data_IF_879529299362
#
_entry.id   IF_879529299362
#
_cell.length_a   1.000
_cell.length_b   1.000
_cell.length_c   1.000
_cell.angle_alpha   90.00
_cell.angle_beta   90.00
_cell.angle_gamma   90.00
#
_symmetry.space_group_name_H-M   'P 1'
#
loop_
_entity.id
_entity.type
_entity.pdbx_description
1 polymer ?
#
# COMPACT_ATOMS: atom_id res chain seq x y z
N UNK A 1 10.79 -7.60 18.58
CA UNK A 1 9.57 -8.41 18.49
C UNK A 1 8.29 -8.04 18.68
N UNK A 2 7.85 -6.63 19.86
CA UNK A 2 6.76 -6.22 19.90
C UNK A 2 6.78 -5.23 19.19
N UNK A 3 8.04 -4.22 18.24
CA UNK A 3 7.63 -3.58 17.15
C UNK A 3 6.70 -4.03 16.23
N UNK A 4 7.41 -5.38 15.44
CA UNK A 4 6.42 -5.90 14.76
C UNK A 4 5.14 -6.52 14.78
N UNK A 5 4.67 -6.74 16.17
CA UNK A 5 3.57 -6.96 16.41
C UNK A 5 2.94 -5.63 16.48
N UNK A 6 3.32 -4.66 16.73
CA UNK A 6 2.32 -3.26 16.77
C UNK A 6 2.17 -2.86 15.40
N UNK A 7 3.57 -3.11 14.50
CA UNK A 7 3.27 -3.18 13.27
C UNK A 7 2.18 -3.61 12.35
N UNK A 8 2.27 -4.93 12.76
CA UNK A 8 0.82 -5.69 12.08
C UNK A 8 -0.79 -5.53 12.86
N UNK A 9 -0.86 -4.84 14.27
CA UNK A 9 -1.64 -4.09 14.65
C UNK A 9 -2.34 -2.77 13.77
N UNK A 10 -1.10 -2.32 13.77
CA UNK A 10 -1.49 -1.39 12.90
C UNK A 10 -2.09 -0.96 11.28
N UNK A 11 -1.20 -2.65 10.49
CA UNK A 11 -1.79 -2.87 9.49
C UNK A 11 -2.92 -3.16 9.61
N UNK A 12 -3.17 -4.22 10.31
CA UNK A 12 -4.43 -4.73 10.49
C UNK A 12 -6.07 -3.16 10.71
N UNK A 13 -5.52 -2.29 11.68
CA UNK A 13 -6.55 -1.41 11.52
C UNK A 13 -6.41 -0.50 10.72
N UNK A 14 -5.73 -0.38 9.41
CA UNK A 14 -5.50 0.67 8.16
C UNK A 14 -6.23 -0.46 7.48
N UNK A 15 -6.40 -1.52 7.12
CA UNK A 15 -6.74 -2.26 6.24
C UNK A 15 -8.58 -2.31 6.57
N UNK A 16 -8.55 -2.89 7.79
CA UNK A 16 -10.32 -2.58 8.23
C UNK A 16 -10.89 -1.25 7.81
N UNK A 17 -10.25 -0.07 8.28
CA UNK A 17 -10.73 1.09 7.87
C UNK A 17 -10.60 1.47 6.38
N UNK A 18 -9.94 0.88 5.98
CA UNK A 18 -9.77 1.13 4.49
C UNK A 18 -11.05 -0.18 3.58
N UNK A 19 -10.84 -1.03 3.92
CA UNK A 19 -12.42 -1.78 3.63
C UNK A 19 -13.84 -1.55 4.30
N UNK A 20 -14.00 -0.38 5.14
CA UNK A 20 -14.95 0.33 5.67
C UNK A 20 -14.98 1.36 4.94
N UNK A 21 -13.98 2.33 4.26
CA UNK A 21 -14.23 3.45 3.38
C UNK A 21 -14.38 2.97 1.96
N UNK A 22 -14.44 1.68 1.53
CA UNK A 22 -14.19 1.49 0.18
C UNK A 22 -13.03 1.53 -0.79
N UNK A 23 -12.02 1.77 -0.15
CA UNK A 23 -10.26 1.90 -0.51
C UNK A 23 -10.29 0.36 -1.17
N UNK A 24 -10.47 -0.50 -0.32
CA UNK A 24 -10.22 -1.77 -0.82
C UNK A 24 -11.17 -2.46 -1.31
N UNK A 25 -10.99 -3.68 -1.89
CA UNK A 25 -11.62 -4.53 -2.37
C UNK A 25 -12.02 -5.52 -0.82
N UNK A 26 -12.07 -7.13 -0.46
CA UNK A 26 -11.83 -7.75 -0.08
C UNK A 26 -10.85 -8.76 -0.41
N UNK A 27 -9.85 -8.98 -1.39
CA UNK A 27 -9.27 -10.04 -2.14
C UNK A 27 -8.24 -8.50 -1.97
N UNK A 28 -8.10 -7.34 -1.96
CA UNK A 28 -6.99 -6.03 -1.58
C UNK A 28 -6.65 -6.01 -0.40
N UNK A 29 -7.53 -6.04 0.73
CA UNK A 29 -7.32 -6.20 2.13
C UNK A 29 -6.53 -7.53 2.78
N UNK A 30 -6.71 -8.28 2.15
CA UNK A 30 -5.82 -9.87 2.35
C UNK A 30 -4.51 -9.40 1.88
N UNK A 31 -4.51 -9.02 0.73
CA UNK A 31 -3.07 -8.63 -0.40
C UNK A 31 -2.32 -7.49 0.57
N UNK A 32 -3.30 -6.32 1.19
CA UNK A 32 -2.87 -5.25 1.93
C UNK A 32 -2.23 -5.69 3.29
N UNK A 33 -2.92 -6.74 4.28
CA UNK A 33 -2.64 -7.24 4.94
C UNK A 33 -0.71 -7.92 5.02
N UNK A 34 -0.55 -8.52 3.67
CA UNK A 34 0.65 -9.44 3.86
C UNK A 34 1.56 -8.01 3.60
N UNK A 35 1.32 -7.26 2.66
CA UNK A 35 2.52 -6.24 2.10
C UNK A 35 2.47 -4.90 3.39
N UNK A 36 1.29 -4.30 3.97
CA UNK A 36 1.54 -3.99 5.01
C UNK A 36 2.67 -4.65 6.46
N UNK A 37 2.02 -5.35 6.81
CA UNK A 37 2.96 -6.18 7.51
C UNK A 37 4.14 -6.20 7.36
N UNK A 38 4.42 -7.09 6.03
CA UNK A 38 6.08 -7.11 6.05
C UNK A 38 6.77 -5.26 6.12
N UNK A 39 6.33 -4.80 5.60
CA UNK A 39 6.68 -2.94 5.38
C UNK A 39 6.65 -2.59 7.31
N UNK A 40 5.49 -2.49 7.38
CA UNK A 40 5.68 -2.11 9.18
C UNK A 40 6.44 -3.13 10.21
N UNK A 41 6.08 -4.08 10.21
CA UNK A 41 6.49 -5.40 10.78
C UNK A 41 8.52 -5.42 10.27
N UNK A 42 9.06 -5.51 9.08
CA UNK A 42 10.24 -5.69 9.31
C UNK A 42 11.37 -4.64 8.75
N UNK A 43 10.23 -3.78 7.73
CA UNK A 43 10.86 -2.36 7.42
C UNK A 43 10.99 -1.19 8.86
N UNK A 44 10.25 -1.39 9.51
CA UNK A 44 10.07 -0.24 10.66
C UNK A 44 9.09 0.52 10.48
N UNK A 45 8.81 1.59 11.26
CA UNK A 45 7.94 2.78 11.29
C UNK A 45 8.14 3.37 10.24
N UNK A 46 9.45 4.19 9.93
CA UNK A 46 9.42 5.01 8.68
C UNK A 46 9.00 4.51 7.82
N UNK A 47 9.12 2.72 7.19
CA UNK A 47 8.48 2.88 6.24
C UNK A 47 7.25 2.45 6.09
N UNK A 48 6.77 2.17 6.91
CA UNK A 48 4.96 1.87 7.00
C UNK A 48 4.49 3.08 6.84
N UNK A 49 5.51 4.37 7.68
CA UNK A 49 4.59 5.75 7.10
C UNK A 49 4.25 6.22 6.09
N UNK A 50 5.54 5.96 5.35
CA UNK A 50 5.33 6.25 3.80
C UNK A 50 4.85 5.64 2.79
N UNK A 51 4.59 3.89 3.58
CA UNK A 51 4.02 3.55 2.66
C UNK A 51 2.31 3.46 2.87
N UNK A 52 1.96 4.13 4.25
CA UNK A 52 0.37 4.63 5.13
C UNK A 52 -0.11 6.12 3.96
N UNK A 53 0.90 6.72 4.04
CA UNK A 53 0.67 8.36 3.29
C UNK A 53 0.68 7.86 1.61
N UNK A 54 1.84 7.19 1.33
CA UNK A 54 1.36 6.99 -0.52
C UNK A 54 -0.03 6.46 -0.77
N UNK A 55 -0.98 5.39 0.28
CA UNK A 55 -1.70 4.90 -0.04
C UNK A 55 -3.00 5.64 0.23
N UNK A 56 -3.34 6.16 1.65
CA UNK A 56 -4.07 7.54 1.85
C UNK A 56 -3.99 8.47 0.26
N UNK A 57 -3.07 9.10 0.32
CA UNK A 57 -3.05 10.13 -0.77
C UNK A 57 -3.58 9.82 -2.16
N UNK A 58 -2.91 8.37 -2.61
CA UNK A 58 -3.35 8.17 -3.96
C UNK A 58 -5.10 7.55 -3.52
N UNK A 59 -5.31 7.35 -2.77
CA UNK A 59 -6.77 6.63 -2.34
C UNK A 59 -7.45 7.89 -2.41
N UNK A 60 -7.54 9.02 -2.10
CA UNK A 60 -7.95 10.31 -1.87
C UNK A 60 -8.49 10.85 -3.52
N UNK A 61 -7.30 10.57 -4.15
CA UNK A 61 -6.60 11.33 -5.64
C UNK A 61 -7.65 10.31 -6.91
N UNK A 62 -7.54 9.32 -6.42
CA UNK A 62 -8.35 8.19 -7.26
C UNK A 62 -9.88 8.38 -7.04
N UNK A 63 -10.58 9.11 -5.76
CA UNK A 63 -11.76 9.40 -5.72
C UNK A 63 -11.86 10.69 -6.84
N UNK A 64 -11.23 11.71 -6.32
CA UNK A 64 -11.18 13.22 -6.66
C UNK A 64 -11.31 13.28 -8.17
N UNK A 65 -12.70 13.34 -7.97
CA UNK A 65 -13.20 13.94 -9.51
C UNK A 65 -13.38 12.75 -10.32
N UNK A 66 -14.22 11.78 -9.67
CA UNK A 66 -14.25 10.41 -10.13
C UNK A 66 -15.42 10.47 -11.29
N UNK A 67 -16.23 11.68 -10.84
CA UNK A 67 -17.69 11.20 -11.75
C UNK A 67 -17.38 12.16 -12.78
N UNK A 68 -16.59 13.67 -12.90
CA UNK A 68 -15.88 13.52 -14.20
C UNK A 68 -15.14 13.07 -14.98
N UNK A 69 -14.36 12.16 -14.21
CA UNK A 69 -13.58 11.00 -14.96
C UNK A 69 -14.07 9.89 -15.44
N UNK A 70 -15.26 9.17 -15.14
CA UNK A 70 -16.35 8.78 -15.45
C UNK A 70 -17.28 9.20 -17.14
N UNK A 71 -17.50 10.40 -16.74
CA UNK A 71 -18.56 10.67 -17.54
C UNK A 71 -17.20 11.19 -18.81
N UNK A 72 -16.06 11.50 -18.73
CA UNK A 72 -15.08 11.19 -19.90
C UNK A 72 -14.00 9.86 -20.51
N UNK A 73 -14.89 8.76 -19.71
CA UNK A 73 -13.92 7.80 -19.76
C UNK A 73 -15.12 6.99 -19.79
N UNK A 74 -16.24 7.20 -20.66
CA UNK A 74 -17.24 5.73 -20.88
C UNK A 74 -16.64 4.62 -21.15
N UNK A 75 -15.43 4.11 -21.21
CA UNK A 75 -14.56 2.42 -21.56
C UNK A 75 -13.87 2.22 -20.44
N UNK A 76 -13.55 3.03 -19.49
CA UNK A 76 -12.73 2.71 -18.01
C UNK A 76 -13.68 2.03 -17.09
N UNK A 77 -14.21 0.59 -17.15
CA UNK A 77 -15.16 0.24 -16.08
C UNK A 77 -14.14 -0.25 -14.72
N UNK A 78 -13.22 -0.22 -14.59
CA UNK A 78 -12.72 -0.72 -13.28
C UNK A 78 -12.89 0.58 -11.93
N UNK A 79 -13.98 0.33 -11.24
CA UNK A 79 -13.99 1.49 -9.84
C UNK A 79 -12.80 1.50 -9.32
N UNK A 80 -12.89 3.02 -8.46
CA UNK A 80 -11.72 3.38 -7.88
C UNK A 80 -11.20 2.12 -6.24
N UNK A 81 -12.09 1.38 -6.34
CA UNK A 81 -11.63 0.16 -5.21
C UNK A 81 -10.47 -0.56 -5.82
N UNK A 82 -9.14 -0.73 -4.71
CA UNK A 82 -7.94 -1.44 -5.16
C UNK A 82 -8.34 -2.77 -4.80
N UNK A 83 -7.91 -3.74 -5.52
CA UNK A 83 -8.03 -5.48 -5.58
C UNK A 83 -6.85 -5.61 -5.39
N UNK A 84 -6.22 -7.04 -4.92
CA UNK A 84 -5.38 -7.65 -4.69
C UNK A 84 -3.61 -7.39 -5.85
N UNK A 85 -4.58 -7.23 -7.52
CA UNK A 85 -3.63 -6.68 -8.09
C UNK A 85 -2.90 -5.94 -7.84
N UNK A 86 -3.94 -4.75 -8.07
CA UNK A 86 -3.58 -3.11 -7.56
C UNK A 86 -2.86 -2.86 -6.44
N UNK A 87 -2.71 -3.75 -5.48
CA UNK A 87 -1.85 -3.84 -4.31
C UNK A 87 -0.76 -3.98 -4.27
N UNK A 88 -0.74 -5.25 -4.97
CA UNK A 88 0.61 -5.98 -5.25
C UNK A 88 1.32 -4.96 -6.12
N UNK A 89 0.83 -4.62 -7.29
CA UNK A 89 1.07 -3.97 -8.14
C UNK A 89 2.04 -2.80 -7.60
N UNK A 90 1.57 -1.99 -6.90
CA UNK A 90 1.91 -1.14 -5.87
C UNK A 90 2.58 -0.73 -4.82
N UNK A 91 2.31 -2.27 -4.00
CA UNK A 91 3.08 -2.32 -2.66
C UNK A 91 4.49 -3.67 -2.60
N UNK A 92 3.80 -4.51 -3.81
CA UNK A 92 4.75 -5.92 -3.45
C UNK A 92 6.30 -5.81 -3.59
N UNK A 93 6.35 -4.75 -4.45
CA UNK A 93 7.96 -4.66 -4.86
C UNK A 93 8.86 -4.04 -3.34
N UNK A 94 7.85 -2.83 -2.91
CA UNK A 94 8.25 -2.31 -1.73
C UNK A 94 8.30 -3.32 -0.62
N UNK A 95 7.35 -4.02 -0.39
CA UNK A 95 7.86 -5.15 0.67
C UNK A 95 8.97 -5.96 0.52
N UNK A 96 9.20 -6.75 -0.84
CA UNK A 96 10.27 -7.31 -0.87
C UNK A 96 11.42 -6.82 -0.19
N UNK A 97 11.58 -5.21 -0.88
CA UNK A 97 12.35 -4.43 -0.33
C UNK A 97 12.75 -4.42 1.24
N UNK A 98 11.22 -4.21 2.27
CA UNK A 98 11.71 -4.39 3.58
C UNK A 98 11.94 -5.67 3.55
N UNK A 99 11.47 -7.25 3.26
CA UNK A 99 11.83 -8.51 3.91
C UNK A 99 13.30 -8.23 3.41
N UNK A 100 13.85 -8.35 2.25
CA UNK A 100 15.42 -8.42 1.87
C UNK A 100 16.22 -7.37 2.92
N UNK A 101 15.83 -5.86 3.13
CA UNK A 101 16.25 -5.20 4.03
C UNK A 101 16.53 -5.79 5.69
N UNK A 102 15.13 -6.81 6.00
CA UNK A 102 15.66 -7.47 7.28
C UNK A 102 16.60 -8.53 7.35
N UNK A 103 16.50 -9.17 6.85
CA UNK A 103 18.13 -10.23 6.09
C UNK A 103 19.39 -9.47 5.98
N UNK A 104 19.41 -8.74 4.93
CA UNK A 104 20.93 -8.31 4.18
C UNK A 104 20.71 -6.37 4.79
N UNK A 105 21.27 -6.15 6.06
CA UNK A 105 21.24 -4.40 6.29
C UNK A 105 21.91 -4.19 5.63
N UNK A 106 21.22 -2.87 4.96
CA UNK A 106 22.02 -1.77 3.69
C UNK A 106 21.01 -0.57 3.36
N UNK A 107 22.10 0.15 3.68
CA UNK A 107 21.65 2.07 3.36
C UNK A 107 20.37 1.51 1.57
N UNK A 108 20.80 1.19 0.88
CA UNK A 108 20.53 0.81 -0.65
C UNK A 108 19.25 0.39 -0.59
N UNK A 109 18.30 -0.75 0.72
CA UNK A 109 16.90 -0.53 0.44
C UNK A 109 16.18 0.05 0.53
N UNK A 110 15.96 1.32 0.93
CA UNK A 110 15.88 2.56 1.79
C UNK A 110 15.62 3.23 0.33
N UNK A 111 16.58 3.31 -0.08
CA UNK A 111 16.32 4.38 -2.02
C UNK A 111 15.51 3.12 -2.54
N UNK A 112 15.46 1.96 -2.87
CA UNK A 112 14.87 1.25 -3.53
C UNK A 112 13.22 1.52 -3.03
N UNK A 113 13.07 1.39 -2.14
CA UNK A 113 12.04 1.44 -1.62
C UNK A 113 11.05 2.32 -1.93
N UNK A 114 12.05 3.64 -1.41
CA UNK A 114 11.98 5.41 -2.20
C UNK A 114 11.10 5.30 -3.71
N UNK A 115 12.48 4.41 -4.44
CA UNK A 115 12.03 4.66 -5.54
C UNK A 115 10.98 3.94 -6.04
N UNK A 116 10.83 2.55 -5.79
CA UNK A 116 9.41 1.92 -5.78
C UNK A 116 8.75 2.52 -5.82
N UNK A 117 8.38 3.20 -4.60
CA UNK A 117 7.19 3.99 -4.37
C UNK A 117 6.63 5.25 -4.87
N UNK A 118 7.59 5.91 -5.30
CA UNK A 118 7.91 7.34 -6.38
C UNK A 118 7.65 7.10 -7.82
N UNK A 119 7.93 5.71 -8.12
CA UNK A 119 7.39 4.95 -9.69
C UNK A 119 6.52 4.47 -9.76
N UNK A 120 5.81 4.31 -9.16
CA UNK A 120 4.29 3.40 -9.12
C UNK A 120 3.19 4.65 -9.63
N UNK A 121 2.56 4.15 -10.50
CA UNK A 121 1.36 4.78 -11.10
C UNK A 121 0.24 4.10 -10.43
N UNK A 122 -1.01 4.88 -9.93
CA UNK A 122 -2.26 4.21 -10.04
C UNK A 122 -3.26 4.79 -10.46
#
# INVERSE_FOLDING_TARGET
MTDFLIGVLVTLLIVALALRQGYLARSGGLAALFVGSAIFGLGGWRWGVLLGLFFFSSSLLSRYKAREKQLAAEKFSKGHTRDWGQVLANGGLAALYAVAGAIWPAPLWALLFTGALAAVNA
#
